data_IF_916432551504
#
_entry.id   IF_916432551504
#
_cell.length_a   1.000
_cell.length_b   1.000
_cell.length_c   1.000
_cell.angle_alpha   90.00
_cell.angle_beta   90.00
_cell.angle_gamma   90.00
#
_symmetry.space_group_name_H-M   'P 1'
#
loop_
_entity.id
_entity.type
_entity.pdbx_description
1 polymer ?
#
# COMPACT_ATOMS: atom_id res chain seq x y z
N UNK A 1 -27.63 -2.61 -13.97
CA UNK A 1 -27.36 -2.75 -12.61
C UNK A 1 -26.33 -2.95 -12.25
N UNK A 2 -25.27 -2.13 -11.89
CA UNK A 2 -23.62 -2.65 -11.68
C UNK A 2 -23.30 -3.11 -10.40
N UNK A 3 -22.93 -4.26 -10.33
CA UNK A 3 -22.49 -5.25 -8.77
C UNK A 3 -21.52 -4.64 -8.43
N UNK A 4 -21.31 -3.79 -7.44
CA UNK A 4 -20.30 -2.79 -6.54
C UNK A 4 -19.75 -3.97 -5.66
N UNK A 5 -18.51 -4.74 -6.28
CA UNK A 5 -17.82 -5.22 -5.13
C UNK A 5 -16.90 -4.71 -4.28
N UNK A 6 -16.79 -4.29 -3.34
CA UNK A 6 -16.03 -3.53 -2.32
C UNK A 6 -15.32 -4.89 -1.73
N UNK A 7 -13.65 -5.00 -2.03
CA UNK A 7 -13.22 -5.94 -0.89
C UNK A 7 -12.79 -5.02 0.63
N UNK A 8 -13.44 -5.39 1.47
CA UNK A 8 -12.71 -4.74 2.73
C UNK A 8 -11.82 -5.65 3.64
N UNK A 9 -10.68 -5.70 3.40
CA UNK A 9 -9.64 -6.29 4.57
C UNK A 9 -9.74 -6.02 5.68
N UNK A 10 -10.13 -6.52 6.62
CA UNK A 10 -10.19 -6.21 7.93
C UNK A 10 -9.38 -7.15 8.42
N UNK A 11 -8.40 -6.35 9.22
CA UNK A 11 -7.03 -6.72 10.04
C UNK A 11 -7.72 -6.77 10.95
N UNK A 12 -7.99 -7.97 11.97
CA UNK A 12 -7.56 -7.87 13.40
C UNK A 12 -6.28 -7.40 14.00
N UNK A 13 -7.10 -7.16 15.13
CA UNK A 13 -5.72 -7.21 16.05
C UNK A 13 -5.31 -8.40 17.48
N UNK A 14 -3.85 -8.85 16.96
CA UNK A 14 -3.54 -10.00 17.50
C UNK A 14 -3.80 -10.16 18.84
N UNK A 15 -4.12 -10.15 20.08
CA UNK A 15 -3.68 -10.24 21.75
C UNK A 15 -2.50 -10.39 21.83
N UNK A 16 -2.27 -9.83 22.60
CA UNK A 16 -0.84 -9.38 23.54
C UNK A 16 -0.72 -10.84 24.35
N UNK A 17 -0.11 -11.57 23.98
CA UNK A 17 0.66 -13.17 25.12
C UNK A 17 1.59 -12.41 25.94
N UNK A 18 0.96 -12.18 26.86
CA UNK A 18 1.59 -11.96 28.24
C UNK A 18 2.83 -13.04 28.27
N UNK A 19 4.52 -12.80 28.06
CA UNK A 19 5.56 -14.37 28.57
C UNK A 19 5.96 -14.59 30.39
N UNK A 20 6.16 -15.43 30.45
CA UNK A 20 6.45 -16.16 31.40
C UNK A 20 8.04 -15.54 31.59
N UNK A 21 8.38 -15.53 33.35
CA UNK A 21 9.52 -14.71 33.81
C UNK A 21 10.79 -16.07 33.86
N UNK A 22 12.30 -15.67 33.19
CA UNK A 22 13.02 -16.04 33.34
C UNK A 22 13.30 -17.32 32.15
N UNK A 23 13.89 -17.27 31.36
CA UNK A 23 14.80 -18.09 30.56
C UNK A 23 15.91 -17.16 29.54
N UNK A 24 17.42 -17.55 29.83
CA UNK A 24 18.31 -17.11 29.36
C UNK A 24 18.55 -17.02 27.84
N UNK A 25 18.70 -15.80 26.98
CA UNK A 25 18.49 -15.32 25.42
C UNK A 25 19.90 -15.32 25.33
N UNK A 26 20.98 -16.44 25.04
CA UNK A 26 22.24 -16.07 24.54
C UNK A 26 22.34 -17.25 23.50
N UNK A 27 21.74 -18.20 23.26
CA UNK A 27 22.04 -19.88 22.51
C UNK A 27 21.07 -20.05 21.19
N UNK A 28 20.25 -19.04 20.70
CA UNK A 28 19.01 -20.10 19.69
C UNK A 28 18.99 -18.84 18.30
N UNK A 29 20.31 -17.85 17.83
CA UNK A 29 19.65 -17.39 16.70
C UNK A 29 20.34 -18.42 15.60
N UNK A 30 20.60 -19.24 15.73
CA UNK A 30 21.32 -20.01 14.26
C UNK A 30 19.95 -21.03 13.37
N UNK A 31 19.23 -21.74 13.92
CA UNK A 31 18.38 -22.31 13.08
C UNK A 31 16.52 -22.15 12.55
N UNK A 32 16.52 -21.07 12.44
CA UNK A 32 15.41 -21.05 11.87
C UNK A 32 15.43 -20.26 10.44
N UNK A 33 15.88 -20.45 9.20
CA UNK A 33 16.19 -19.71 8.27
C UNK A 33 15.78 -21.39 7.10
N UNK A 34 14.93 -21.85 6.71
CA UNK A 34 13.76 -22.86 6.08
C UNK A 34 12.52 -23.90 6.81
N UNK A 35 11.46 -23.93 5.66
CA UNK A 35 10.58 -24.30 5.75
C UNK A 35 9.33 -23.81 6.48
N UNK A 36 8.88 -22.46 5.49
CA UNK A 36 7.07 -22.47 5.68
C UNK A 36 6.76 -23.17 4.67
N UNK A 37 6.32 -24.58 4.88
CA UNK A 37 5.10 -25.66 4.38
C UNK A 37 3.81 -25.69 5.18
N UNK A 38 3.07 -24.96 4.97
CA UNK A 38 1.55 -25.71 6.01
C UNK A 38 1.68 -26.72 5.64
N UNK A 39 1.45 -27.42 6.90
CA UNK A 39 1.15 -28.56 7.27
C UNK A 39 -0.09 -28.49 7.56
N UNK A 40 -1.26 -28.46 7.61
CA UNK A 40 -2.92 -28.31 7.64
C UNK A 40 -2.74 -29.76 8.79
N UNK A 41 -2.17 -30.07 9.77
CA UNK A 41 -2.33 -31.82 10.35
C UNK A 41 -4.09 -31.63 10.74
N UNK A 42 -4.90 -33.09 10.35
CA UNK A 42 -6.33 -32.89 10.72
C UNK A 42 -6.10 -33.67 11.85
N UNK A 43 -6.22 -33.53 13.13
CA UNK A 43 -5.98 -34.41 14.20
C UNK A 43 -6.73 -35.27 14.25
N UNK A 44 -7.04 -37.08 13.79
CA UNK A 44 -8.12 -37.95 14.04
C UNK A 44 -7.88 -38.41 15.53
N UNK A 45 -8.38 -37.76 16.56
CA UNK A 45 -8.60 -38.54 17.79
C UNK A 45 -9.23 -40.14 17.27
N UNK A 46 -8.61 -41.22 17.73
CA UNK A 46 -8.94 -42.60 17.52
C UNK A 46 -9.16 -42.99 19.62
N UNK A 47 -10.52 -43.02 19.10
CA UNK A 47 -11.01 -43.33 20.79
C UNK A 47 -11.22 -44.90 20.61
N UNK A 48 -10.04 -45.28 21.94
CA UNK A 48 -10.41 -46.90 21.72
C UNK A 48 -10.77 -47.15 23.14
N UNK A 49 -11.71 -47.49 22.93
CA UNK A 49 -12.40 -47.73 24.20
C UNK A 49 -12.41 -49.74 24.23
N UNK A 50 -11.68 -50.22 24.84
CA UNK A 50 -11.40 -51.56 25.31
C UNK A 50 -12.46 -51.76 26.36
N UNK A 51 -13.62 -52.87 25.62
CA UNK A 51 -14.40 -53.94 26.79
C UNK A 51 -14.87 -54.87 25.99
N UNK A 52 -13.88 -56.37 26.50
CA UNK A 52 -14.03 -57.43 25.97
C UNK A 52 -15.50 -57.79 25.77
N UNK A 53 -15.58 -58.72 24.47
CA UNK A 53 -17.15 -59.08 24.43
C UNK A 53 -17.04 -59.42 22.83
N UNK A 54 -16.66 -60.91 22.99
CA UNK A 54 -17.37 -61.85 21.73
C UNK A 54 -18.61 -61.24 20.80
N UNK A 55 -18.45 -60.57 19.38
CA UNK A 55 -19.48 -59.77 18.89
C UNK A 55 -18.62 -59.15 17.48
N UNK A 56 -19.44 -59.89 16.59
CA UNK A 56 -18.75 -59.64 15.22
C UNK A 56 -18.51 -58.07 14.84
N UNK A 57 -17.08 -57.94 14.58
CA UNK A 57 -17.07 -56.53 14.14
C UNK A 57 -17.22 -55.90 12.94
N UNK A 58 -18.94 -55.32 12.99
CA UNK A 58 -19.25 -54.66 11.39
C UNK A 58 -18.51 -53.36 11.76
N UNK A 59 -17.45 -53.27 10.69
CA UNK A 59 -17.35 -52.21 10.35
C UNK A 59 -18.37 -51.56 9.56
N UNK A 60 -18.95 -50.54 10.22
CA UNK A 60 -19.59 -49.13 9.84
C UNK A 60 -18.66 -48.60 8.99
N UNK A 61 -18.37 -48.63 7.55
CA UNK A 61 -17.68 -47.66 6.56
C UNK A 61 -19.09 -46.54 6.68
N UNK A 62 -18.64 -45.67 6.97
CA UNK A 62 -19.66 -44.47 7.12
C UNK A 62 -19.38 -44.39 5.36
N UNK A 63 -20.56 -45.02 4.57
CA UNK A 63 -20.50 -44.57 2.99
C UNK A 63 -21.20 -43.29 2.92
N UNK A 64 -19.66 -42.21 2.33
CA UNK A 64 -19.96 -40.70 2.18
C UNK A 64 -20.93 -41.04 1.31
N UNK A 65 -22.06 -40.72 1.27
CA UNK A 65 -23.34 -40.59 0.56
C UNK A 65 -22.43 -39.30 -1.05
N UNK A 66 -22.63 -40.39 -1.87
CA UNK A 66 -21.76 -40.02 -3.60
C UNK A 66 -22.59 -38.40 -3.92
N UNK A 67 -23.15 -38.00 -3.41
CA UNK A 67 -24.09 -36.50 -2.99
C UNK A 67 -23.21 -35.79 -2.24
N UNK A 68 -22.61 -35.55 -1.02
CA UNK A 68 -21.65 -35.13 -0.43
C UNK A 68 -20.28 -34.83 -1.26
N UNK A 69 -19.70 -35.89 -1.49
CA UNK A 69 -18.14 -35.73 -2.26
C UNK A 69 -18.66 -34.73 -3.93
N UNK A 70 -19.74 -35.30 -4.11
CA UNK A 70 -20.12 -33.95 -5.47
C UNK A 70 -20.37 -32.90 -5.42
N UNK A 71 -21.24 -32.42 -4.13
CA UNK A 71 -21.61 -31.26 -3.62
C UNK A 71 -19.92 -30.77 -2.95
N UNK A 72 -19.14 -31.38 -2.13
CA UNK A 72 -17.67 -30.69 -2.02
C UNK A 72 -16.78 -30.66 -3.35
N UNK A 73 -16.98 -31.01 -4.28
CA UNK A 73 -16.29 -30.99 -5.48
C UNK A 73 -16.68 -29.76 -6.67
N UNK A 74 -18.05 -29.47 -6.19
CA UNK A 74 -18.53 -28.71 -6.78
C UNK A 74 -18.72 -26.90 -6.09
N UNK A 75 -18.67 -27.21 -4.81
CA UNK A 75 -17.88 -26.07 -3.84
C UNK A 75 -16.05 -25.45 -3.78
N UNK A 76 -15.60 -26.89 -4.21
CA UNK A 76 -14.03 -26.16 -3.94
C UNK A 76 -14.02 -26.00 -5.64
N UNK A 77 -14.54 -26.09 -6.92
CA UNK A 77 -14.37 -25.46 -8.12
C UNK A 77 -14.83 -24.71 -8.21
N UNK A 78 -16.23 -23.77 -7.61
CA UNK A 78 -16.97 -22.78 -7.48
C UNK A 78 -15.39 -21.33 -6.80
N UNK A 79 -14.70 -22.14 -5.63
CA UNK A 79 -13.85 -21.69 -4.96
C UNK A 79 -12.62 -21.32 -5.98
N UNK A 80 -12.15 -22.23 -6.83
CA UNK A 80 -10.84 -22.25 -7.58
C UNK A 80 -11.34 -21.12 -8.87
N UNK A 81 -12.69 -21.14 -9.68
CA UNK A 81 -13.17 -20.26 -10.35
C UNK A 81 -13.34 -18.78 -9.64
N UNK A 82 -13.81 -18.41 -8.06
CA UNK A 82 -13.95 -17.40 -7.87
C UNK A 82 -12.33 -16.77 -7.42
N UNK A 83 -11.51 -17.63 -7.06
CA UNK A 83 -9.96 -17.76 -6.63
C UNK A 83 -8.71 -16.98 -8.29
N UNK A 84 -9.84 -17.88 -9.63
CA UNK A 84 -8.94 -17.39 -10.80
C UNK A 84 -9.31 -16.27 -11.29
N UNK A 85 -11.19 -15.94 -10.85
CA UNK A 85 -11.72 -14.77 -11.42
C UNK A 85 -10.68 -13.32 -10.78
N UNK A 86 -11.06 -13.35 -9.59
CA UNK A 86 -10.03 -12.69 -8.28
C UNK A 86 -8.26 -12.48 -8.89
N UNK A 87 -7.68 -13.39 -9.38
CA UNK A 87 -6.50 -13.43 -9.85
C UNK A 87 -6.12 -12.52 -11.27
N UNK A 88 -7.64 -13.14 -12.40
CA UNK A 88 -7.93 -12.32 -13.39
C UNK A 88 -7.86 -10.79 -13.24
N UNK A 89 -8.71 -10.25 -12.44
CA UNK A 89 -9.05 -8.99 -11.77
C UNK A 89 -7.94 -7.90 -11.32
N UNK A 90 -7.20 -9.31 -10.95
CA UNK A 90 -6.21 -8.40 -10.00
C UNK A 90 -4.58 -8.03 -11.04
N UNK A 91 -4.45 -8.69 -12.41
CA UNK A 91 -3.49 -8.59 -13.43
C UNK A 91 -3.67 -7.19 -14.11
N UNK A 92 -4.94 -6.63 -14.75
CA UNK A 92 -5.67 -5.56 -14.88
C UNK A 92 -4.62 -4.46 -14.18
N UNK A 93 -3.16 -4.01 -14.50
CA UNK A 93 -2.28 -3.13 -14.17
C UNK A 93 -2.79 -1.93 -15.09
N UNK A 94 -2.46 -0.56 -14.60
CA UNK A 94 -2.62 0.48 -15.62
C UNK A 94 -0.96 1.09 -15.41
N UNK A 95 -0.83 0.85 -16.95
CA UNK A 95 0.73 0.97 -17.71
C UNK A 95 1.06 2.44 -17.27
N UNK A 96 1.87 2.75 -17.62
CA UNK A 96 2.82 3.79 -17.73
C UNK A 96 2.51 4.58 -19.03
N UNK A 97 2.26 6.03 -19.20
CA UNK A 97 1.54 6.42 -20.26
C UNK A 97 3.27 6.80 -21.05
N UNK A 98 2.79 7.14 -22.31
CA UNK A 98 4.65 7.69 -22.68
C UNK A 98 5.22 8.57 -22.37
N UNK A 99 4.38 9.90 -21.90
CA UNK A 99 5.40 10.67 -21.12
C UNK A 99 5.40 10.57 -20.34
N UNK A 100 5.37 9.39 -18.74
CA UNK A 100 6.05 9.10 -17.76
C UNK A 100 7.29 8.81 -18.59
N UNK A 101 7.65 7.58 -19.58
CA UNK A 101 8.42 6.89 -19.41
C UNK A 101 9.42 7.80 -20.38
N UNK A 102 9.34 8.77 -21.36
CA UNK A 102 9.93 9.60 -22.23
C UNK A 102 10.44 11.19 -21.12
N UNK A 103 9.82 10.73 -19.53
CA UNK A 103 10.56 11.59 -18.38
C UNK A 103 12.39 11.17 -17.67
N UNK A 104 12.15 9.77 -17.52
CA UNK A 104 13.00 8.55 -17.19
C UNK A 104 14.17 8.36 -18.21
N UNK A 105 13.76 9.00 -19.46
CA UNK A 105 14.82 8.90 -20.61
C UNK A 105 15.69 10.26 -21.06
N UNK A 106 14.79 10.99 -20.72
CA UNK A 106 15.41 12.29 -20.91
C UNK A 106 14.61 13.43 -19.96
N UNK A 107 15.11 13.27 -18.58
CA UNK A 107 14.91 14.37 -17.00
C UNK A 107 14.99 15.81 -17.70
N UNK A 108 14.35 16.52 -16.77
CA UNK A 108 14.41 17.84 -16.81
C UNK A 108 16.15 18.28 -16.50
N UNK A 109 16.35 19.84 -17.00
CA UNK A 109 17.80 20.13 -16.94
C UNK A 109 17.68 20.14 -15.07
N UNK A 110 19.04 19.81 -14.40
CA UNK A 110 19.61 19.88 -12.81
C UNK A 110 18.75 18.89 -12.35
N UNK A 111 18.00 17.78 -12.77
CA UNK A 111 17.58 16.51 -12.01
C UNK A 111 17.94 15.34 -12.55
N UNK A 112 18.93 14.78 -11.48
CA UNK A 112 19.68 13.22 -11.98
C UNK A 112 18.78 11.98 -11.96
N UNK A 113 18.25 11.48 -12.52
CA UNK A 113 17.18 10.28 -12.80
C UNK A 113 18.43 8.80 -12.47
N UNK A 114 17.88 8.20 -11.53
CA UNK A 114 18.71 7.05 -11.24
C UNK A 114 17.70 5.71 -10.74
N UNK A 115 17.82 4.99 -12.17
CA UNK A 115 16.74 3.93 -12.46
C UNK A 115 17.94 2.54 -11.34
N UNK A 116 17.16 1.83 -10.44
CA UNK A 116 16.78 0.91 -10.00
C UNK A 116 16.06 -0.30 -9.93
N UNK A 117 16.02 -1.41 -9.24
CA UNK A 117 15.29 -2.54 -9.98
C UNK A 117 13.92 -2.37 -8.41
N UNK A 118 14.36 -1.78 -7.50
CA UNK A 118 13.05 -1.24 -6.47
C UNK A 118 12.48 -0.08 -6.22
N UNK A 119 13.38 0.75 -7.40
CA UNK A 119 12.98 2.56 -6.85
C UNK A 119 13.80 3.03 -8.23
N UNK A 120 12.98 4.23 -8.22
CA UNK A 120 13.27 5.69 -9.10
C UNK A 120 13.71 6.41 -8.04
N UNK A 121 14.66 7.55 -8.33
CA UNK A 121 15.35 8.30 -7.41
C UNK A 121 15.27 9.57 -8.30
N UNK A 122 14.70 10.71 -8.32
CA UNK A 122 14.75 11.82 -8.85
C UNK A 122 15.82 13.00 -8.14
N UNK A 123 16.60 13.04 -8.43
CA UNK A 123 17.77 13.69 -7.65
C UNK A 123 18.08 15.56 -7.85
N UNK A 124 17.38 16.22 -7.48
CA UNK A 124 18.04 17.84 -7.64
C UNK A 124 19.43 18.39 -7.84
N UNK A 125 20.39 18.99 -8.76
CA UNK A 125 21.15 19.18 -7.73
C UNK A 125 21.70 20.00 -6.36
N UNK A 126 20.41 20.43 -5.73
CA UNK A 126 20.78 20.99 -4.92
C UNK A 126 19.25 20.51 -3.95
N UNK A 127 19.30 19.31 -3.26
CA UNK A 127 18.39 18.69 -2.86
C UNK A 127 17.99 18.93 -1.25
N UNK A 128 17.23 19.63 -0.88
CA UNK A 128 16.83 20.33 0.75
C UNK A 128 15.81 19.28 1.31
N UNK A 129 15.03 18.65 0.74
CA UNK A 129 14.24 17.51 1.42
C UNK A 129 14.40 16.26 1.16
N UNK A 130 13.84 14.90 1.44
CA UNK A 130 12.96 14.18 0.87
C UNK A 130 12.11 13.31 0.81
N UNK A 131 11.40 12.62 -0.17
CA UNK A 131 10.27 12.23 0.12
C UNK A 131 10.48 11.08 -0.56
N UNK A 132 9.76 10.05 -0.13
CA UNK A 132 9.61 8.28 -0.18
C UNK A 132 7.89 8.51 -0.27
N UNK A 133 8.02 7.79 -1.99
CA UNK A 133 6.50 7.55 -2.52
C UNK A 133 6.27 6.45 -2.66
N UNK A 134 4.76 6.09 -1.84
CA UNK A 134 3.95 5.15 -2.31
C UNK A 134 2.88 4.99 -3.86
N UNK A 135 2.96 4.20 -4.79
CA UNK A 135 2.25 4.24 -6.13
C UNK A 135 0.56 3.39 -5.31
N UNK A 136 -0.16 4.08 -6.23
CA UNK A 136 -1.31 3.34 -6.15
C UNK A 136 -1.40 2.34 -6.66
N UNK A 137 -2.73 1.39 -5.81
CA UNK A 137 -3.12 0.58 -6.40
C UNK A 137 -3.23 -0.09 -7.95
N UNK A 138 -2.42 -0.99 -7.91
CA UNK A 138 -2.57 -1.74 -9.74
C UNK A 138 -2.24 -0.85 -10.94
N UNK A 139 -0.61 0.12 -10.73
CA UNK A 139 -0.46 1.58 -11.41
C UNK A 139 0.67 1.30 -11.15
N UNK A 140 1.64 0.79 -12.32
CA UNK A 140 2.67 0.61 -13.12
C UNK A 140 3.73 2.06 -12.01
N UNK A 141 4.43 1.40 -11.54
CA UNK A 141 4.71 3.15 -10.31
C UNK A 141 5.61 4.36 -11.45
N UNK A 142 6.08 3.67 -12.47
CA UNK A 142 6.80 5.00 -13.95
C UNK A 142 6.11 5.78 -13.85
N UNK A 143 4.26 5.53 -13.95
CA UNK A 143 3.17 6.79 -14.29
C UNK A 143 3.61 7.64 -12.92
N UNK A 144 4.11 7.37 -11.76
CA UNK A 144 4.23 8.79 -11.23
C UNK A 144 5.70 9.30 -11.57
N UNK A 145 6.45 9.56 -12.20
CA UNK A 145 7.70 9.60 -12.48
C UNK A 145 7.79 11.69 -12.93
N UNK A 146 6.63 11.94 -13.97
CA UNK A 146 6.50 13.30 -14.20
C UNK A 146 5.97 14.16 -12.81
N UNK A 147 5.37 13.39 -12.03
CA UNK A 147 5.09 14.24 -10.86
C UNK A 147 6.63 14.39 -9.91
N UNK A 148 7.51 13.39 -9.75
CA UNK A 148 8.24 13.55 -9.24
C UNK A 148 9.33 14.20 -9.56
N UNK A 149 9.27 14.31 -10.67
CA UNK A 149 10.50 15.25 -11.41
C UNK A 149 10.06 16.51 -11.37
N UNK A 150 8.94 17.00 -11.32
CA UNK A 150 8.15 18.79 -11.04
C UNK A 150 8.70 19.18 -9.50
N UNK A 151 8.70 17.90 -8.58
CA UNK A 151 8.93 17.93 -7.38
C UNK A 151 11.06 18.25 -7.27
N UNK A 152 11.30 17.29 -7.97
CA UNK A 152 12.65 17.98 -8.41
C UNK A 152 13.26 18.68 -8.42
N UNK A 153 12.47 19.33 -9.42
CA UNK A 153 12.88 20.55 -10.05
C UNK A 153 12.53 21.72 -9.02
N UNK A 154 11.77 21.32 -7.91
CA UNK A 154 12.02 22.27 -7.04
C UNK A 154 12.40 22.13 -5.66
N UNK A 155 13.43 21.20 -5.46
CA UNK A 155 14.97 20.96 -4.98
C UNK A 155 13.99 19.87 -4.01
N UNK A 156 12.93 19.05 -3.90
CA UNK A 156 12.47 17.71 -3.69
C UNK A 156 13.59 16.49 -3.67
N UNK A 157 14.22 15.81 -3.46
CA UNK A 157 14.82 14.78 -3.33
C UNK A 157 13.52 13.51 -3.93
N UNK A 158 13.35 12.85 -4.46
CA UNK A 158 12.08 11.70 -4.86
C UNK A 158 12.51 10.20 -4.83
N UNK A 159 12.00 9.52 -3.90
CA UNK A 159 12.40 8.06 -3.79
C UNK A 159 10.89 7.33 -4.40
N UNK A 160 10.74 7.35 -5.58
CA UNK A 160 9.52 6.61 -6.52
C UNK A 160 10.02 5.14 -5.71
N UNK A 161 9.03 4.76 -5.27
CA UNK A 161 9.25 2.86 -4.35
C UNK A 161 8.55 2.25 -5.60
N UNK A 162 8.97 0.65 -5.62
CA UNK A 162 8.14 0.07 -6.33
C UNK A 162 7.62 -1.25 -5.15
N UNK A 163 6.36 -1.37 -6.03
CA UNK A 163 5.00 -2.10 -5.19
C UNK A 163 5.53 -3.85 -5.41
N UNK A 164 5.32 -4.63 -5.03
CA UNK A 164 5.50 -6.02 -4.99
C UNK A 164 3.86 -6.27 -6.09
N UNK A 165 3.67 -6.46 -6.94
CA UNK A 165 2.55 -6.80 -7.77
C UNK A 165 1.48 -5.45 -7.95
N UNK A 166 2.59 -4.55 -8.11
CA UNK A 166 2.14 -3.19 -7.42
C UNK A 166 0.85 -2.94 -6.59
N UNK A 167 1.11 -3.29 -5.48
CA UNK A 167 0.43 -3.27 -4.18
C UNK A 167 0.86 -3.17 -3.12
N UNK A 168 1.33 -1.80 -2.58
CA UNK A 168 1.55 -1.80 -1.56
C UNK A 168 1.47 -2.58 -0.08
N UNK A 169 0.36 -2.66 0.00
CA UNK A 169 0.12 -3.52 1.05
C UNK A 169 0.82 -4.93 1.13
N UNK A 170 1.57 -5.43 0.17
CA UNK A 170 2.25 -6.52 -0.21
C UNK A 170 3.60 -6.55 0.37
N UNK A 171 4.14 -5.12 0.66
CA UNK A 171 5.32 -4.95 1.09
C UNK A 171 5.35 -3.82 1.68
N UNK A 172 4.43 -3.26 2.94
CA UNK A 172 4.11 -1.94 3.40
C UNK A 172 5.63 -1.06 3.74
N UNK A 173 6.48 -2.16 4.10
CA UNK A 173 7.85 -1.75 4.79
C UNK A 173 9.15 -1.10 3.98
N UNK A 174 8.74 -1.06 2.41
CA UNK A 174 9.28 -0.78 1.35
C UNK A 174 10.30 0.43 1.45
N UNK A 175 9.95 1.30 2.34
CA UNK A 175 10.49 2.71 2.58
C UNK A 175 11.74 2.46 3.48
N UNK A 176 11.56 1.15 4.17
CA UNK A 176 13.24 0.80 5.10
C UNK A 176 14.16 1.56 4.38
N UNK A 177 15.13 1.97 5.06
CA UNK A 177 16.92 2.28 4.45
C UNK A 177 16.60 3.39 3.58
N UNK A 178 15.77 3.84 3.14
CA UNK A 178 15.56 4.87 1.94
C UNK A 178 16.82 5.96 2.61
N UNK A 179 16.22 6.60 3.48
CA UNK A 179 16.96 8.01 4.29
C UNK A 179 18.69 7.26 4.34
N UNK A 180 19.24 6.01 4.58
CA UNK A 180 20.38 6.29 4.80
C UNK A 180 21.04 5.98 3.63
N UNK A 181 20.67 6.26 2.41
CA UNK A 181 21.04 6.35 1.48
C UNK A 181 21.55 7.78 0.80
N UNK A 182 21.01 8.30 1.88
CA UNK A 182 20.76 9.85 1.33
C UNK A 182 21.33 10.67 3.20
N UNK A 183 22.49 10.50 3.78
CA UNK A 183 22.82 10.91 4.74
C UNK A 183 22.86 12.71 5.19
N UNK A 184 22.69 13.10 3.77
CA UNK A 184 23.15 14.59 3.86
C UNK A 184 21.24 15.29 3.68
N UNK A 185 20.49 14.42 3.42
CA UNK A 185 19.21 15.32 3.93
C UNK A 185 18.89 15.11 5.16
N UNK A 186 18.58 15.96 5.90
CA UNK A 186 17.89 16.05 7.07
C UNK A 186 16.35 15.81 7.35
N UNK A 187 15.44 16.36 6.40
CA UNK A 187 14.40 16.48 6.39
C UNK A 187 13.75 15.24 5.65
N UNK A 188 12.30 14.28 5.82
CA UNK A 188 12.28 13.66 5.00
C UNK A 188 10.73 13.26 5.35
N UNK A 189 10.03 13.09 3.98
CA UNK A 189 8.47 13.26 4.21
C UNK A 189 8.22 12.04 3.49
N UNK A 190 7.51 10.75 4.05
CA UNK A 190 6.16 9.92 3.04
C UNK A 190 4.93 10.49 2.63
N UNK A 191 4.97 9.70 1.20
CA UNK A 191 3.84 10.33 0.59
C UNK A 191 3.54 8.93 -0.19
N UNK A 192 2.14 9.52 -0.58
CA UNK A 192 1.47 8.27 -1.28
C UNK A 192 -0.04 8.21 -2.15
N UNK A 193 -0.09 7.77 -2.79
CA UNK A 193 -1.49 8.36 -4.05
C UNK A 193 -1.95 6.98 -3.35
N UNK A 194 -3.58 7.18 -3.22
CA UNK A 194 -4.69 6.04 -3.29
C UNK A 194 -4.30 5.07 -2.32
N UNK A 195 -4.46 3.93 -2.36
CA UNK A 195 -4.07 3.08 -1.58
C UNK A 195 -2.46 2.98 -0.64
N UNK A 196 -1.47 3.86 -1.75
CA UNK A 196 -0.31 4.12 -1.59
C UNK A 196 -0.24 5.37 -0.24
N UNK A 197 -1.03 6.06 -0.26
CA UNK A 197 -1.16 6.59 0.39
C UNK A 197 -1.43 5.96 1.97
N UNK A 198 -2.65 5.64 1.85
CA UNK A 198 -3.49 4.60 2.90
C UNK A 198 -1.63 3.96 4.23
N UNK A 199 -1.20 2.76 3.02
CA UNK A 199 0.29 2.11 3.35
C UNK A 199 1.16 2.92 3.63
N UNK A 200 1.03 4.29 3.46
CA UNK A 200 1.98 5.26 3.84
C UNK A 200 1.63 5.26 5.25
N UNK A 201 0.38 6.08 5.21
CA UNK A 201 -0.08 6.58 6.81
C UNK A 201 0.18 5.13 8.13
N UNK A 202 0.09 3.83 7.52
CA UNK A 202 0.12 2.80 8.63
C UNK A 202 1.48 2.76 8.82
N UNK A 203 2.66 2.59 7.75
CA UNK A 203 3.90 2.69 8.45
C UNK A 203 4.40 3.73 8.97
N UNK A 204 3.74 5.28 8.92
CA UNK A 204 4.11 6.28 10.22
C UNK A 204 3.61 5.53 11.42
N UNK A 205 2.37 4.93 11.38
CA UNK A 205 1.81 4.62 12.92
C UNK A 205 3.10 3.70 13.72
N UNK A 206 4.06 3.19 13.02
CA UNK A 206 5.22 2.42 13.88
C UNK A 206 6.23 3.40 13.49
N UNK A 207 6.60 4.22 12.75
CA UNK A 207 8.10 4.70 12.44
C UNK A 207 7.83 6.60 12.64
N UNK A 208 6.84 6.80 13.41
CA UNK A 208 6.08 8.49 13.38
C UNK A 208 7.79 9.29 13.56
N UNK A 209 8.73 8.70 14.22
CA UNK A 209 9.84 9.50 14.91
C UNK A 209 11.17 10.27 13.93
N UNK A 210 10.54 9.04 12.65
CA UNK A 210 11.54 8.87 11.43
C UNK A 210 11.67 9.72 10.27
N UNK A 211 9.73 10.67 10.37
CA UNK A 211 9.63 11.48 9.24
C UNK A 211 8.93 12.83 9.85
N UNK A 212 9.39 13.86 8.86
CA UNK A 212 8.46 15.06 9.32
C UNK A 212 7.53 15.58 8.71
N UNK A 213 6.78 14.49 8.21
CA UNK A 213 5.54 14.71 7.14
C UNK A 213 5.00 13.49 6.34
N UNK A 214 4.09 13.33 6.32
CA UNK A 214 2.81 12.75 5.85
C UNK A 214 2.10 13.55 4.09
N UNK A 215 2.34 13.35 2.66
CA UNK A 215 1.83 13.75 2.01
C UNK A 215 0.84 12.66 1.62
N UNK A 216 -0.68 13.01 1.21
CA UNK A 216 -1.62 12.18 1.16
C UNK A 216 -2.37 12.48 -0.30
N UNK A 217 -1.91 11.91 -1.32
CA UNK A 217 -2.36 12.49 -2.78
C UNK A 217 -3.73 11.03 -2.74
N UNK A 218 -5.56 12.03 -2.94
CA UNK A 218 -6.03 11.26 -3.23
C UNK A 218 -6.53 10.18 -2.48
N UNK A 219 -6.25 9.83 -0.72
CA UNK A 219 -6.02 9.10 -0.26
C UNK A 219 -6.41 9.63 1.66
N UNK A 220 -6.65 9.06 2.27
CA UNK A 220 -6.83 8.98 3.78
C UNK A 220 -6.02 8.07 4.58
N UNK A 221 -5.82 8.56 5.77
CA UNK A 221 -5.26 7.70 6.99
C UNK A 221 -6.27 6.93 7.45
N UNK A 222 -5.67 5.69 7.82
CA UNK A 222 -6.89 4.60 8.64
C UNK A 222 -5.93 4.35 9.64
N UNK A 223 -4.80 4.81 10.10
CA UNK A 223 -4.08 4.63 11.15
C UNK A 223 -4.20 5.77 11.72
N UNK A 224 -3.87 5.84 12.98
CA UNK A 224 -3.99 7.15 14.21
C UNK A 224 -3.06 7.32 15.05
N UNK A 225 -2.89 8.83 13.66
CA UNK A 225 -1.35 9.22 13.76
C UNK A 225 -1.69 10.87 14.63
N UNK A 226 -2.82 10.73 15.47
CA UNK A 226 -3.36 12.03 15.98
C UNK A 226 -2.60 12.99 17.30
N UNK A 227 -1.85 11.67 18.01
CA UNK A 227 -0.61 12.23 18.61
C UNK A 227 0.79 11.93 18.32
N UNK A 228 1.28 11.63 16.86
CA UNK A 228 2.02 12.45 16.56
C UNK A 228 2.68 13.75 16.29
N UNK A 229 4.36 13.63 16.46
CA UNK A 229 4.49 15.38 15.72
C UNK A 229 4.80 15.27 14.53
N UNK A 230 4.00 15.22 12.91
CA UNK A 230 3.93 14.72 12.33
C UNK A 230 3.18 15.91 11.25
N UNK A 231 3.62 16.79 10.83
CA UNK A 231 3.05 17.55 9.29
C UNK A 231 2.24 16.39 8.58
N UNK A 232 1.07 17.28 8.02
CA UNK A 232 0.51 16.63 7.03
C UNK A 232 -0.13 17.51 5.90
N UNK A 233 -0.33 16.66 4.97
CA UNK A 233 -0.93 17.32 3.67
C UNK A 233 -1.76 16.57 3.15
N UNK A 234 -2.84 16.75 3.01
CA UNK A 234 -4.03 15.90 1.86
C UNK A 234 -4.45 16.59 0.99
N UNK A 235 -4.12 15.89 -0.58
CA UNK A 235 -4.76 16.75 -1.82
C UNK A 235 -5.11 15.66 -2.33
N UNK A 236 -6.33 16.34 -2.98
CA UNK A 236 -7.23 15.44 -3.58
C UNK A 236 -7.88 16.14 -4.57
N UNK A 237 -8.28 15.65 -5.98
CA UNK A 237 -9.11 16.73 -6.89
C UNK A 237 -10.95 17.10 -6.50
N UNK A 238 -11.82 18.36 -6.70
CA UNK A 238 -12.69 17.93 -6.77
C UNK A 238 -13.76 17.06 -7.38
N UNK A 239 -13.11 16.57 -8.85
CA UNK A 239 -13.97 15.65 -9.70
C UNK A 239 -13.14 14.30 -9.14
N UNK A 240 -12.59 13.83 -8.16
CA UNK A 240 -12.24 12.60 -7.71
C UNK A 240 -13.92 11.86 -7.58
N UNK A 241 -14.01 11.01 -8.27
CA UNK A 241 -15.23 9.41 -7.98
C UNK A 241 -14.46 8.53 -7.16
N UNK A 242 -13.37 8.25 -7.03
CA UNK A 242 -12.70 7.09 -6.38
C UNK A 242 -12.58 7.16 -4.60
N UNK A 243 -11.90 8.63 -4.40
CA UNK A 243 -11.95 8.69 -3.01
C UNK A 243 -13.05 8.31 -2.23
N UNK A 244 -13.12 7.67 -1.31
CA UNK A 244 -14.28 7.47 -0.50
C UNK A 244 -14.32 8.73 0.58
N UNK A 245 -15.56 9.77 0.44
CA UNK A 245 -15.43 11.04 1.08
C UNK A 245 -16.07 10.46 2.68
N UNK A 246 -16.67 9.92 2.96
CA UNK A 246 -17.12 9.62 4.40
C UNK A 246 -16.25 9.23 5.50
N UNK A 247 -15.10 7.90 4.41
CA UNK A 247 -13.63 7.58 4.53
C UNK A 247 -12.70 8.65 4.77
N UNK A 248 -12.45 9.74 4.07
CA UNK A 248 -11.79 11.11 4.20
C UNK A 248 -11.84 11.69 5.21
N UNK A 249 -13.66 11.99 5.07
CA UNK A 249 -14.12 12.57 6.96
C UNK A 249 -13.85 11.84 8.49
N UNK A 250 -13.64 10.82 8.55
CA UNK A 250 -13.69 9.74 9.58
C UNK A 250 -12.17 9.74 9.88
N UNK A 251 -11.60 9.78 8.70
CA UNK A 251 -10.16 9.88 8.65
C UNK A 251 -9.10 11.31 9.03
N UNK A 252 -10.25 12.27 9.23
CA UNK A 252 -9.36 13.58 10.12
C UNK A 252 -9.47 13.34 11.28
N UNK A 253 -10.13 12.85 11.84
CA UNK A 253 -10.28 12.82 13.13
C UNK A 253 -8.75 11.52 13.54
N UNK A 254 -8.03 10.79 12.48
CA UNK A 254 -7.14 10.17 12.80
C UNK A 254 -5.63 10.67 12.45
N UNK A 255 -5.95 12.29 12.20
CA UNK A 255 -4.53 12.62 11.82
C UNK A 255 -4.07 13.89 12.64
N UNK A 256 -2.78 14.44 13.03
CA UNK A 256 -2.60 15.83 13.58
C UNK A 256 -3.24 17.08 13.44
N UNK A 257 -3.88 17.55 14.71
CA UNK A 257 -5.46 18.98 14.67
C UNK A 257 -4.56 19.90 13.90
N UNK A 258 -3.43 20.01 13.36
CA UNK A 258 -2.86 21.22 12.39
C UNK A 258 -2.49 20.82 10.87
N UNK A 259 -3.47 19.07 10.82
CA UNK A 259 -3.50 18.64 9.29
C UNK A 259 -3.83 19.72 7.63
N UNK A 260 -3.41 19.71 6.94
CA UNK A 260 -3.86 20.54 6.15
C UNK A 260 -4.70 19.72 4.91
N UNK A 261 -5.75 20.05 4.48
CA UNK A 261 -6.25 19.67 3.49
C UNK A 261 -6.73 20.90 2.17
N UNK A 262 -6.32 20.05 0.90
CA UNK A 262 -6.28 21.27 -0.21
C UNK A 262 -7.26 20.91 -1.04
N UNK A 263 -8.20 20.95 -1.50
CA UNK A 263 -8.89 20.15 -2.87
C UNK A 263 -8.44 21.00 -4.23
N UNK A 264 -8.14 20.25 -5.23
CA UNK A 264 -8.11 21.00 -6.55
C UNK A 264 -8.60 21.13 -7.42
N UNK A 265 -9.47 22.01 -7.54
CA UNK A 265 -10.31 22.42 -8.81
C UNK A 265 -10.69 21.59 -10.05
N UNK A 266 -11.39 20.88 -10.50
CA UNK A 266 -11.10 20.09 -11.95
C UNK A 266 -10.30 18.97 -11.49
N UNK A 267 -9.55 18.66 -10.86
CA UNK A 267 -8.64 17.58 -10.80
C UNK A 267 -10.00 16.33 -10.37
N UNK A 268 -8.89 15.27 -10.74
CA UNK A 268 -9.73 14.01 -10.61
C UNK A 268 -8.67 12.88 -10.26
N UNK A 269 -8.72 11.69 -9.67
CA UNK A 269 -8.35 10.54 -8.97
C UNK A 269 -7.39 10.61 -9.44
N UNK A 270 -7.24 9.71 -11.15
CA UNK A 270 -6.34 9.16 -11.79
C UNK A 270 -5.15 10.02 -12.24
N UNK A 271 -5.38 11.66 -12.51
CA UNK A 271 -4.46 12.72 -12.89
C UNK A 271 -3.45 13.00 -11.26
N UNK A 272 -3.16 12.10 -10.67
CA UNK A 272 -1.55 12.21 -9.87
C UNK A 272 -0.85 11.56 -10.49
N UNK A 273 -1.22 10.73 -11.36
CA UNK A 273 -0.34 9.69 -12.30
C UNK A 273 -0.50 9.80 -13.24
N UNK A 274 0.27 9.21 -14.19
CA UNK A 274 0.64 9.42 -15.83
C UNK A 274 -0.18 7.90 -16.22
N UNK A 275 -1.49 6.93 -16.11
CA UNK A 275 -1.31 5.78 -16.47
C UNK A 275 -3.11 5.97 -17.18
N UNK A 276 -3.43 7.11 -17.40
CA UNK A 276 -4.73 7.05 -18.29
C UNK A 276 -6.49 7.40 -17.47
N UNK A 277 -7.07 6.78 -17.50
CA UNK A 277 -8.51 7.26 -17.17
C UNK A 277 -8.51 5.66 -16.25
N UNK A 278 -9.29 5.85 -15.01
CA UNK A 278 -9.64 4.74 -13.96
C UNK A 278 -11.30 4.65 -13.91
N UNK A 279 -11.82 3.76 -13.87
CA UNK A 279 -13.06 3.34 -14.27
C UNK A 279 -13.71 3.77 -12.77
N UNK A 280 -14.55 4.46 -13.13
CA UNK A 280 -15.54 5.23 -11.39
C UNK A 280 -14.90 6.22 -11.47
N UNK A 281 -13.64 6.94 -11.55
CA UNK A 281 -13.50 8.71 -11.87
C UNK A 281 -13.93 9.44 -12.19
N UNK A 282 -13.92 10.74 -12.15
CA UNK A 282 -14.86 11.96 -12.32
C UNK A 282 -14.25 11.78 -13.62
N UNK A 283 -14.70 12.59 -14.37
CA UNK A 283 -14.19 13.67 -15.71
C UNK A 283 -12.88 14.97 -15.07
N UNK A 284 -12.01 15.03 -15.00
CA UNK A 284 -11.40 16.16 -15.07
C UNK A 284 -11.92 17.79 -15.97
N UNK A 285 -11.98 18.49 -15.08
CA UNK A 285 -11.61 19.87 -15.97
C UNK A 285 -10.81 20.94 -16.65
N UNK A 286 -9.80 20.08 -15.60
CA UNK A 286 -8.20 20.75 -16.14
C UNK A 286 -7.43 19.46 -16.70
N UNK A 287 -6.36 19.98 -17.08
CA UNK A 287 -5.30 18.63 -17.61
C UNK A 287 -4.60 17.98 -16.53
N UNK A 288 -4.10 16.57 -17.13
CA UNK A 288 -2.98 16.12 -16.01
C UNK A 288 -2.06 16.60 -15.79
N UNK A 289 -1.44 17.04 -16.77
CA UNK A 289 -0.20 18.23 -16.54
C UNK A 289 -0.51 19.45 -15.73
N UNK A 290 -1.51 19.90 -15.84
CA UNK A 290 -1.91 21.39 -14.92
C UNK A 290 -2.61 20.57 -13.49
N UNK A 291 -2.76 19.62 -13.17
CA UNK A 291 -3.10 18.81 -11.80
C UNK A 291 -1.21 18.64 -11.24
N UNK A 292 -0.56 18.00 -11.75
CA UNK A 292 0.45 17.32 -11.46
C UNK A 292 1.41 18.30 -11.19
N UNK A 293 1.23 19.27 -11.55
CA UNK A 293 1.50 21.10 -11.41
C UNK A 293 0.95 21.36 -10.45
N UNK A 294 0.26 21.76 -9.88
CA UNK A 294 -0.53 22.26 -8.85
C UNK A 294 -0.52 21.13 -7.63
N UNK A 295 0.03 19.97 -8.32
CA UNK A 295 0.51 18.77 -6.51
C UNK A 295 1.70 19.31 -6.43
N UNK A 296 2.39 19.80 -7.52
CA UNK A 296 3.64 19.07 -7.40
C UNK A 296 4.30 20.97 -6.69
N UNK A 297 3.75 22.07 -6.60
CA UNK A 297 3.81 23.24 -6.14
C UNK A 297 3.58 23.14 -4.58
N UNK A 298 2.56 22.49 -4.32
CA UNK A 298 1.45 22.62 -2.88
C UNK A 298 2.73 21.31 -2.25
N UNK A 299 2.64 20.48 -2.56
CA UNK A 299 3.63 19.24 -2.07
C UNK A 299 5.22 19.72 -1.96
N UNK A 300 5.93 20.78 -3.22
CA UNK A 300 6.99 20.74 -2.76
C UNK A 300 7.16 22.12 -1.73
N UNK A 301 6.60 22.99 -1.33
CA UNK A 301 5.79 24.30 -0.37
C UNK A 301 6.16 23.71 1.05
N UNK A 302 5.20 22.44 0.95
CA UNK A 302 5.29 21.58 1.88
C UNK A 302 6.12 21.11 2.57
N UNK A 303 7.30 20.43 1.59
CA UNK A 303 8.46 19.57 2.29
C UNK A 303 9.46 20.77 2.24
N UNK A 304 9.69 21.70 2.08
CA UNK A 304 10.77 22.87 1.83
C UNK A 304 10.11 24.12 3.63
N UNK A 305 9.03 24.21 3.15
CA UNK A 305 8.48 25.46 4.27
C UNK A 305 9.11 24.60 5.66
N UNK A 306 9.78 25.34 6.70
CA UNK A 306 10.19 25.29 7.74
C UNK A 306 8.91 25.15 8.93
N UNK A 307 8.73 23.76 9.34
CA UNK A 307 8.16 23.92 10.35
C UNK A 307 8.14 25.50 11.45
N UNK A 308 7.11 26.14 12.02
CA UNK A 308 6.96 27.22 12.50
C UNK A 308 7.22 26.92 13.88
#
# INVERSE_FOLDING_TARGET
MAFRHQIVIIAQPVGKMKSPPGADCSKTRRFLQARGALAFAVKLRYNVGAKGGNGEMETRQTKQTSAGRRAALVLAALLLLALLLCALTMTRVYPAMPEALQVLERPADGVTVRRGAERIDFIPAHPQAGLAFYPGAMVQFEAYAPLMERLAVRGVLCVLLRMPGNLAVLNPDVADGVQADYPEITRWFLGGHSLGGAVAANYLEKHGGEYDGLLLLAAYSVADLSGEQLRVLTVYGSEDGLLERDRLESGRALLPADAEEVVLPGGCHACFGSYGAQPGDGVPTITRAQQQEQTADLAAAFCLENAA
#
